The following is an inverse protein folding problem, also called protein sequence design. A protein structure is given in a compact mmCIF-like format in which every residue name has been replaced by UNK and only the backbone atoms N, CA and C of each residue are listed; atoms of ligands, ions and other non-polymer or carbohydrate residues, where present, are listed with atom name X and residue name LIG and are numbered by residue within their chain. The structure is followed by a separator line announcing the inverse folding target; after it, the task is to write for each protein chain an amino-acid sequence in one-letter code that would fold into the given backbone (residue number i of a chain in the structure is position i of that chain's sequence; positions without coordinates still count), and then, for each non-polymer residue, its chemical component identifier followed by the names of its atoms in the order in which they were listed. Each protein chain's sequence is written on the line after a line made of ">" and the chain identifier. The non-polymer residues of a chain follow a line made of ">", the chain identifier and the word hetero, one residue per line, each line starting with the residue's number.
data_IF_149155198327
#
_entry.id   IF_149155198327
#
_cell.length_a   1.000
_cell.length_b   1.000
_cell.length_c   1.000
_cell.angle_alpha   90.00
_cell.angle_beta   90.00
_cell.angle_gamma   90.00
#
_symmetry.space_group_name_H-M   'P 1'
#
loop_
_entity.id
_entity.type
_entity.pdbx_description
1 polymer ?
#
# COMPACT_ATOMS: atom_id res chain seq x y z
N UNK A 1 14.80 4.46 -28.82
CA UNK A 1 15.02 5.01 -26.85
C UNK A 1 14.25 6.57 -26.68
N UNK A 2 12.59 5.87 -26.77
CA UNK A 2 12.07 7.55 -26.63
C UNK A 2 12.28 8.14 -25.69
N UNK A 3 12.47 9.23 -25.34
CA UNK A 3 12.88 10.31 -24.32
C UNK A 3 11.80 10.83 -24.22
N UNK A 4 10.91 9.80 -23.31
CA UNK A 4 9.61 10.51 -22.42
C UNK A 4 9.53 11.91 -21.63
N UNK A 5 8.75 12.80 -22.22
CA UNK A 5 8.93 13.98 -21.46
C UNK A 5 8.13 13.56 -20.39
N UNK A 6 8.37 13.58 -19.46
CA UNK A 6 7.89 12.77 -17.74
C UNK A 6 7.94 14.49 -17.52
N UNK A 7 6.87 14.42 -17.18
CA UNK A 7 5.66 15.84 -16.92
C UNK A 7 6.88 16.51 -15.44
N UNK A 8 7.63 17.15 -15.66
CA UNK A 8 8.47 18.18 -15.17
C UNK A 8 7.39 18.82 -14.04
N UNK A 9 7.77 17.69 -12.28
CA UNK A 9 7.13 18.84 -11.32
C UNK A 9 7.14 20.10 -11.24
N UNK A 10 6.47 21.02 -11.15
CA UNK A 10 6.35 23.08 -11.23
C UNK A 10 7.35 22.46 -9.99
N UNK A 11 8.48 23.16 -9.60
CA UNK A 11 9.53 23.63 -9.28
C UNK A 11 9.07 23.98 -7.73
N UNK A 12 7.88 24.50 -8.23
CA UNK A 12 7.44 25.80 -6.39
C UNK A 12 6.37 24.90 -6.20
N UNK A 13 6.25 23.78 -6.01
CA UNK A 13 5.51 22.52 -5.31
C UNK A 13 6.01 22.04 -4.51
N UNK A 14 7.39 22.01 -4.25
CA UNK A 14 7.72 21.08 -2.94
C UNK A 14 7.73 21.70 -1.99
N UNK A 15 6.86 21.31 -1.17
CA UNK A 15 6.56 21.95 0.77
C UNK A 15 7.75 20.77 1.21
N UNK A 16 8.11 21.45 2.07
CA UNK A 16 9.22 21.10 3.06
C UNK A 16 8.47 19.53 4.12
N UNK A 17 9.26 18.55 3.88
CA UNK A 17 8.30 17.25 4.90
C UNK A 17 7.69 18.10 5.98
N UNK A 18 6.31 17.40 5.81
CA UNK A 18 5.37 17.18 6.69
C UNK A 18 5.88 16.72 8.07
N UNK A 19 5.40 16.90 9.59
CA UNK A 19 5.98 16.47 10.73
C UNK A 19 5.75 15.06 10.32
N UNK A 20 4.66 14.92 10.12
CA UNK A 20 3.99 13.08 9.93
C UNK A 20 5.05 12.47 9.21
N UNK A 21 5.58 12.71 8.13
CA UNK A 21 6.41 12.09 7.40
C UNK A 21 7.83 12.03 8.02
N UNK A 22 8.37 12.85 8.40
CA UNK A 22 9.95 12.81 9.40
C UNK A 22 9.16 11.96 10.33
N UNK A 23 8.27 12.31 11.06
CA UNK A 23 8.08 10.62 11.97
C UNK A 23 8.16 9.65 11.21
N UNK A 24 7.22 9.56 10.44
CA UNK A 24 7.25 7.99 10.01
C UNK A 24 8.65 7.34 9.42
N UNK A 25 9.54 8.27 8.67
CA UNK A 25 10.98 8.19 8.50
C UNK A 25 11.69 7.93 9.76
N UNK A 26 12.17 8.91 11.19
CA UNK A 26 12.26 8.07 12.11
C UNK A 26 11.93 6.64 12.43
N UNK A 27 10.36 6.88 12.89
CA UNK A 27 10.16 5.64 13.15
C UNK A 27 10.49 4.29 12.28
N UNK A 28 10.48 4.57 10.68
CA UNK A 28 11.11 3.36 10.69
C UNK A 28 12.50 2.95 11.26
N UNK A 29 13.40 3.90 10.32
CA UNK A 29 14.76 3.89 10.85
C UNK A 29 14.88 3.40 12.52
N UNK A 30 14.49 3.74 13.31
CA UNK A 30 14.28 3.22 14.35
C UNK A 30 14.31 1.94 14.67
N UNK A 31 13.31 1.28 13.46
CA UNK A 31 12.84 0.11 13.58
C UNK A 31 14.33 -0.88 13.09
N UNK A 32 14.61 -0.15 11.70
CA UNK A 32 15.76 -0.83 11.47
C UNK A 32 16.65 -1.16 12.20
N UNK A 33 17.04 -0.25 13.49
CA UNK A 33 18.30 -0.24 14.21
C UNK A 33 17.98 -0.97 15.65
N UNK A 34 16.75 -0.88 15.80
CA UNK A 34 16.25 -2.12 16.86
C UNK A 34 16.30 -3.26 16.32
N UNK A 35 15.76 -3.69 15.01
CA UNK A 35 15.90 -5.33 14.69
C UNK A 35 17.25 -5.36 14.79
N UNK A 36 18.14 -4.73 14.10
CA UNK A 36 19.58 -4.83 13.50
C UNK A 36 19.99 -5.37 15.04
N UNK A 37 19.63 -4.48 15.98
CA UNK A 37 20.69 -4.58 17.85
C UNK A 37 20.24 -6.24 18.37
N UNK A 38 18.45 -6.21 17.72
CA UNK A 38 18.09 -7.74 18.48
C UNK A 38 18.32 -8.76 17.96
N UNK A 39 18.84 -8.52 16.59
CA UNK A 39 19.40 -9.54 15.79
C UNK A 39 20.99 -9.89 16.25
N UNK A 40 21.83 -9.08 16.09
CA UNK A 40 22.91 -9.37 16.68
C UNK A 40 23.13 -9.84 18.17
N UNK A 41 22.40 -9.08 18.87
CA UNK A 41 22.14 -9.46 20.57
C UNK A 41 21.77 -10.83 20.90
N UNK A 42 20.87 -11.46 20.10
CA UNK A 42 20.46 -12.85 20.03
C UNK A 42 21.42 -13.49 19.18
N UNK A 43 22.55 -13.42 18.64
CA UNK A 43 23.53 -14.05 17.60
C UNK A 43 24.69 -14.22 19.15
N UNK A 44 25.34 -13.29 19.55
CA UNK A 44 26.07 -13.11 20.14
C UNK A 44 25.80 -13.73 21.95
N UNK A 45 24.39 -14.05 22.59
CA UNK A 45 24.05 -14.29 23.46
C UNK A 45 23.94 -13.01 24.43
N UNK A 46 23.96 -11.62 24.26
CA UNK A 46 23.84 -10.42 24.75
C UNK A 46 23.24 -10.78 26.07
N UNK A 47 23.38 -10.22 27.45
CA UNK A 47 22.87 -9.96 28.20
C UNK A 47 21.30 -9.23 28.01
N UNK A 48 20.52 -9.32 28.72
CA UNK A 48 19.43 -8.73 28.93
C UNK A 48 19.06 -6.91 28.73
N UNK A 49 20.11 -6.51 29.83
CA UNK A 49 20.47 -5.16 30.22
C UNK A 49 21.22 -4.99 29.01
N UNK A 50 22.16 -5.38 28.41
CA UNK A 50 23.25 -4.84 27.08
C UNK A 50 21.87 -4.38 26.02
N UNK A 51 20.77 -5.92 25.65
CA UNK A 51 19.95 -5.78 25.23
C UNK A 51 18.92 -4.35 24.89
N UNK A 52 18.88 -4.13 26.25
CA UNK A 52 17.11 -3.05 26.42
C UNK A 52 18.17 -1.86 26.57
N UNK A 53 19.78 -1.56 26.33
CA UNK A 53 20.37 -0.58 26.57
C UNK A 53 20.86 -0.24 24.94
N UNK A 54 20.94 -1.32 24.19
CA UNK A 54 21.07 -1.47 22.61
C UNK A 54 19.47 -0.99 21.91
N UNK A 55 18.74 -1.26 22.51
CA UNK A 55 17.48 -0.98 21.83
C UNK A 55 17.26 0.29 21.96
N UNK A 56 16.90 0.83 23.43
CA UNK A 56 16.77 1.95 23.47
C UNK A 56 18.20 3.42 22.79
N UNK A 57 18.89 2.58 22.56
CA UNK A 57 20.19 4.21 21.66
C UNK A 57 19.12 3.80 20.93
N UNK A 58 19.24 2.86 20.12
CA UNK A 58 19.13 2.55 18.59
C UNK A 58 17.56 3.07 18.03
N UNK A 59 16.82 2.91 19.16
CA UNK A 59 15.47 3.84 18.57
C UNK A 59 15.47 4.97 19.24
N UNK A 60 16.09 5.50 19.56
CA UNK A 60 16.31 6.99 19.94
C UNK A 60 17.38 7.70 18.36
N UNK A 61 18.52 6.99 18.45
CA UNK A 61 19.50 7.11 17.44
C UNK A 61 18.45 6.97 15.75
N UNK A 62 17.76 5.98 15.68
CA UNK A 62 16.64 5.82 14.89
C UNK A 62 15.97 7.05 14.58
N UNK A 63 15.19 7.28 15.64
CA UNK A 63 13.83 8.24 15.46
C UNK A 63 14.75 9.59 14.83
N UNK A 64 15.69 10.44 15.77
CA UNK A 64 16.51 11.31 15.61
C UNK A 64 17.16 11.68 14.17
N UNK A 65 18.08 10.45 13.76
CA UNK A 65 18.28 10.42 12.48
C UNK A 65 18.02 10.35 11.28
N UNK A 66 16.38 9.48 11.26
CA UNK A 66 15.38 9.64 10.39
C UNK A 66 14.67 10.75 10.17
N UNK A 67 14.28 11.19 11.36
CA UNK A 67 13.94 12.81 11.25
C UNK A 67 14.35 13.77 10.68
N UNK A 68 15.66 14.43 10.71
CA UNK A 68 16.72 14.89 10.67
C UNK A 68 17.17 14.53 8.76
N UNK A 69 17.58 13.29 8.66
CA UNK A 69 18.15 13.02 7.01
C UNK A 69 16.71 13.18 6.18
N UNK A 70 15.19 12.89 6.86
CA UNK A 70 14.85 13.31 6.04
C UNK A 70 13.98 14.87 5.76
N UNK A 71 14.22 15.30 6.36
CA UNK A 71 14.59 16.79 6.44
C UNK A 71 15.56 17.67 5.17
N UNK A 72 16.86 17.04 5.14
CA UNK A 72 17.31 17.61 3.98
C UNK A 72 17.21 17.42 2.79
N UNK A 73 16.29 16.32 2.30
CA UNK A 73 15.94 15.95 0.81
C UNK A 73 14.78 16.74 0.92
N UNK A 74 14.30 17.73 0.36
CA UNK A 74 13.07 18.48 -0.05
C UNK A 74 12.51 17.67 -1.39
N UNK A 75 11.50 17.61 -1.25
CA UNK A 75 10.83 17.16 -2.56
C UNK A 75 10.48 15.30 -2.58
N UNK A 76 11.73 14.57 -1.66
CA UNK A 76 12.13 13.35 -0.73
C UNK A 76 10.67 12.57 -1.04
N UNK A 77 9.39 12.73 -0.32
CA UNK A 77 8.68 11.59 -0.58
C UNK A 77 7.64 12.15 -2.44
N UNK A 78 7.81 12.88 -2.89
CA UNK A 78 7.05 13.40 -4.17
C UNK A 78 7.86 12.50 -5.29
N UNK A 79 9.46 12.83 -4.65
CA UNK A 79 10.47 12.11 -6.08
C UNK A 79 10.53 10.45 -5.65
N UNK A 80 10.26 9.84 -4.70
CA UNK A 80 9.97 8.37 -4.33
C UNK A 80 8.75 7.59 -5.04
N UNK A 81 7.69 8.55 -4.66
CA UNK A 81 6.58 8.58 -4.83
C UNK A 81 6.07 8.63 -6.32
N UNK A 82 6.79 9.36 -7.44
CA UNK A 82 7.06 9.00 -8.77
C UNK A 82 7.27 8.29 -9.23
N UNK A 83 8.19 7.25 -9.00
CA UNK A 83 8.61 6.00 -9.66
C UNK A 83 8.76 4.68 -8.75
N UNK A 84 7.69 4.00 -9.22
CA UNK A 84 7.29 2.46 -8.30
C UNK A 84 8.51 1.44 -8.22
N UNK A 85 9.36 1.79 -8.84
CA UNK A 85 10.84 1.10 -8.23
C UNK A 85 11.45 1.54 -7.12
N UNK A 86 11.19 3.10 -6.94
CA UNK A 86 12.25 3.92 -6.01
C UNK A 86 11.44 3.49 -4.25
N UNK A 87 9.84 3.09 -4.33
CA UNK A 87 9.15 2.68 -3.78
C UNK A 87 9.24 1.34 -3.18
N UNK A 88 10.29 0.29 -4.09
CA UNK A 88 10.60 -0.86 -3.13
C UNK A 88 12.41 -0.47 -2.18
N UNK A 89 12.63 0.73 -2.42
CA UNK A 89 13.68 0.92 -1.41
C UNK A 89 13.15 0.25 0.24
N UNK A 90 12.33 0.81 0.84
CA UNK A 90 11.89 0.56 2.09
C UNK A 90 11.83 -1.01 2.60
N UNK A 91 11.36 -1.04 1.41
CA UNK A 91 11.06 -2.72 1.84
C UNK A 91 12.30 -3.65 2.06
N UNK A 92 13.65 -2.87 1.50
CA UNK A 92 15.24 -3.65 1.03
C UNK A 92 15.48 -4.50 2.76
N UNK A 93 15.28 -3.37 3.91
CA UNK A 93 15.51 -3.95 4.96
C UNK A 93 15.07 -4.78 5.59
N UNK A 94 13.70 -5.08 5.55
CA UNK A 94 12.69 -6.31 5.91
C UNK A 94 13.46 -7.40 5.01
N UNK A 95 13.39 -7.29 3.74
CA UNK A 95 13.82 -8.72 2.79
C UNK A 95 14.86 -9.45 3.45
N UNK A 96 15.83 -8.17 3.92
CA UNK A 96 17.14 -8.68 4.53
C UNK A 96 17.00 -9.44 5.54
N UNK A 97 16.08 -8.86 6.65
CA UNK A 97 15.88 -9.50 7.90
C UNK A 97 14.98 -11.09 7.51
N UNK A 98 14.21 -10.88 6.65
CA UNK A 98 13.29 -12.24 6.34
C UNK A 98 14.69 -13.31 5.90
N UNK A 99 15.22 -12.48 4.88
CA UNK A 99 16.52 -14.11 4.58
C UNK A 99 17.06 -14.15 5.86
N UNK A 100 17.65 -13.33 6.81
CA UNK A 100 18.39 -13.67 7.85
C UNK A 100 17.57 -14.54 8.89
N UNK A 101 16.32 -14.44 8.68
CA UNK A 101 15.32 -15.33 9.98
C UNK A 101 15.01 -16.48 8.83
N UNK A 102 15.42 -16.62 8.01
CA UNK A 102 15.20 -17.92 7.13
C UNK A 102 16.00 -18.80 7.57
N UNK A 103 17.69 -18.25 7.06
CA UNK A 103 18.82 -18.71 7.04
C UNK A 103 19.02 -19.34 9.06
N UNK A 104 18.84 -18.69 9.74
CA UNK A 104 18.53 -19.03 10.88
C UNK A 104 17.37 -20.11 11.44
N UNK A 105 16.66 -20.09 10.77
CA UNK A 105 15.58 -21.62 10.80
C UNK A 105 16.23 -22.83 10.06
N UNK A 106 16.77 -22.47 8.72
CA UNK A 106 17.64 -23.16 8.05
C UNK A 106 18.53 -24.45 8.54
N UNK A 107 19.69 -23.52 9.71
CA UNK A 107 20.43 -23.85 10.20
C UNK A 107 20.50 -24.11 11.60
N UNK A 108 20.72 -25.62 11.96
CA UNK A 108 21.02 -25.44 13.34
C UNK A 108 21.80 -25.43 14.21
N UNK A 109 22.89 -24.94 13.72
CA UNK A 109 24.13 -24.31 14.38
C UNK A 109 23.52 -22.51 14.98
N UNK A 110 22.59 -22.09 14.10
CA UNK A 110 22.09 -21.11 14.70
C UNK A 110 21.09 -20.88 15.47
N UNK A 111 21.12 -20.07 16.87
CA UNK A 111 20.07 -19.93 17.53
C UNK A 111 18.59 -19.79 17.04
N UNK A 112 17.33 -20.36 17.44
CA UNK A 112 16.14 -19.51 16.76
C UNK A 112 15.89 -18.29 17.38
N UNK A 113 16.59 -18.00 18.51
CA UNK A 113 15.88 -16.30 19.13
C UNK A 113 16.84 -15.27 17.98
N UNK A 114 17.60 -15.81 16.80
CA UNK A 114 18.44 -14.91 16.28
C UNK A 114 17.18 -14.96 14.77
N UNK A 115 16.29 -16.04 14.45
CA UNK A 115 15.16 -16.33 13.74
C UNK A 115 14.01 -15.00 14.41
N UNK A 116 13.98 -15.43 15.68
CA UNK A 116 12.99 -14.53 16.12
C UNK A 116 12.80 -13.09 16.08
N UNK A 117 13.86 -12.50 16.36
CA UNK A 117 14.66 -11.09 16.42
C UNK A 117 14.47 -10.88 15.03
N UNK A 118 15.29 -11.52 14.08
CA UNK A 118 14.63 -10.90 12.83
C UNK A 118 13.49 -11.15 12.24
N UNK A 119 12.63 -11.63 12.36
CA UNK A 119 11.27 -11.79 12.23
C UNK A 119 10.65 -10.92 12.80
N UNK A 120 10.46 -10.27 14.42
CA UNK A 120 10.02 -9.32 14.35
C UNK A 120 10.37 -8.03 13.78
N UNK A 121 11.97 -8.01 13.72
CA UNK A 121 12.83 -6.75 13.05
C UNK A 121 11.85 -6.91 11.60
N UNK A 122 11.52 -7.61 10.92
CA UNK A 122 11.46 -7.47 9.32
C UNK A 122 9.33 -6.99 9.56
N UNK A 123 8.74 -7.38 10.47
CA UNK A 123 7.31 -7.19 10.59
C UNK A 123 7.28 -5.34 10.82
N UNK A 124 8.49 -5.03 11.83
CA UNK A 124 8.48 -4.16 11.88
C UNK A 124 8.80 -2.84 11.27
N UNK A 125 9.68 -3.10 10.58
CA UNK A 125 10.69 -2.40 9.02
C UNK A 125 9.03 -2.58 8.28
N UNK A 126 8.42 -3.21 8.10
CA UNK A 126 7.80 -3.74 7.08
C UNK A 126 6.69 -2.45 6.88
N UNK A 127 6.16 -2.24 8.32
CA UNK A 127 5.31 -1.51 8.60
C UNK A 127 5.65 -0.02 8.62
N UNK A 128 6.68 0.64 8.72
CA UNK A 128 7.64 1.64 8.71
C UNK A 128 7.63 1.91 6.90
N UNK A 129 8.23 0.72 6.45
CA UNK A 129 8.53 1.20 4.72
C UNK A 129 6.97 1.09 4.20
N UNK A 130 5.86 0.28 4.66
CA UNK A 130 4.58 0.53 3.90
C UNK A 130 3.93 2.01 5.01
N UNK A 131 4.22 2.78 5.32
CA UNK A 131 3.89 4.14 5.98
C UNK A 131 4.36 4.92 5.15
N UNK A 132 5.69 5.00 4.50
CA UNK A 132 6.53 5.93 3.97
C UNK A 132 6.07 5.56 2.76
N UNK A 133 5.74 4.58 2.07
CA UNK A 133 5.18 4.12 0.80
C UNK A 133 4.11 4.60 0.64
N UNK A 134 3.17 4.39 1.15
CA UNK A 134 1.56 5.14 0.92
C UNK A 134 1.68 6.83 1.19
N UNK A 135 2.53 7.32 2.10
CA UNK A 135 2.53 8.46 2.40
C UNK A 135 2.88 9.55 1.18
N UNK A 136 4.30 8.66 0.38
CA UNK A 136 4.77 8.86 -0.58
C UNK A 136 4.18 9.50 -1.84
N UNK A 137 3.50 8.41 -2.01
CA UNK A 137 2.52 7.92 -3.11
C UNK A 137 0.86 9.35 -2.81
N UNK A 138 0.64 9.32 -1.69
CA UNK A 138 -0.45 10.48 -1.13
C UNK A 138 -0.14 11.87 -1.66
N UNK A 139 1.49 12.03 -1.24
CA UNK A 139 1.73 13.46 -1.51
C UNK A 139 1.96 13.64 -2.93
N UNK A 140 2.84 13.00 -3.46
CA UNK A 140 3.07 12.83 -4.82
C UNK A 140 1.61 12.87 -5.74
N UNK A 141 0.34 11.99 -5.50
CA UNK A 141 -0.56 12.16 -5.91
C UNK A 141 -1.22 13.95 -5.60
N UNK A 142 -1.69 14.42 -3.82
CA UNK A 142 -1.53 15.49 -3.87
C UNK A 142 -0.81 16.50 -5.04
N UNK A 143 0.29 16.77 -5.05
CA UNK A 143 1.13 17.58 -5.75
C UNK A 143 1.10 17.60 -7.37
N UNK A 144 0.10 16.52 -7.88
CA UNK A 144 -0.11 16.14 -9.33
C UNK A 144 -1.63 16.57 -9.91
N UNK A 145 -2.46 16.96 -8.49
CA UNK A 145 -3.86 17.27 -8.44
C UNK A 145 -4.04 18.31 -7.66
N UNK A 146 -3.40 19.45 -7.83
CA UNK A 146 -3.62 20.66 -6.71
C UNK A 146 -4.87 21.19 -7.57
N UNK A 147 -5.74 21.07 -8.14
CA UNK A 147 -6.95 21.27 -8.86
C UNK A 147 -7.96 20.77 -8.48
N UNK A 148 -9.30 21.48 -8.71
CA UNK A 148 -10.41 20.72 -8.10
C UNK A 148 -10.79 19.85 -9.34
N UNK A 149 -11.47 18.72 -8.59
CA UNK A 149 -11.56 17.26 -9.41
C UNK A 149 -12.94 17.73 -10.62
N UNK A 150 -12.54 17.33 -11.88
CA UNK A 150 -13.60 17.87 -12.92
C UNK A 150 -14.63 17.36 -12.75
N UNK A 151 -14.40 15.83 -12.02
CA UNK A 151 -15.40 15.07 -11.57
C UNK A 151 -14.80 13.86 -10.73
N UNK A 152 -15.86 13.27 -9.62
CA UNK A 152 -15.75 12.64 -8.93
C UNK A 152 -16.60 11.38 -9.06
N UNK A 153 -16.07 10.14 -8.40
CA UNK A 153 -17.20 9.08 -8.39
C UNK A 153 -16.96 8.18 -6.96
N UNK A 154 -17.84 7.42 -6.77
CA UNK A 154 -17.18 6.53 -5.61
C UNK A 154 -17.09 5.43 -6.60
N UNK A 155 -15.68 4.73 -5.94
CA UNK A 155 -15.04 3.49 -6.95
C UNK A 155 -15.26 2.41 -6.43
N UNK A 156 -15.61 1.71 -6.49
CA UNK A 156 -16.43 0.11 -6.06
C UNK A 156 -15.47 -0.59 -6.75
N UNK A 157 -13.52 -1.42 -6.34
CA UNK A 157 -13.37 -2.23 -7.20
C UNK A 157 -13.71 -3.58 -7.21
N UNK A 158 -14.13 -4.30 -8.74
CA UNK A 158 -14.72 -5.29 -8.16
C UNK A 158 -13.47 -6.39 -8.46
N UNK A 159 -12.30 -6.28 -8.18
CA UNK A 159 -11.10 -7.04 -8.17
C UNK A 159 -10.29 -6.64 -6.98
N UNK A 160 -10.87 -6.16 -6.16
CA UNK A 160 -10.11 -6.43 -4.41
C UNK A 160 -9.91 -7.92 -4.40
N UNK A 161 -10.54 -8.67 -4.81
CA UNK A 161 -10.76 -9.86 -4.16
C UNK A 161 -8.89 -10.20 -4.50
N UNK A 162 -8.52 -10.69 -5.26
CA UNK A 162 -7.25 -11.08 -5.39
C UNK A 162 -5.96 -10.70 -4.31
N UNK A 163 -6.26 -9.60 -4.16
CA UNK A 163 -4.81 -9.14 -3.01
C UNK A 163 -5.20 -9.82 -2.09
N UNK A 164 -6.60 -9.58 -1.29
CA UNK A 164 -7.25 -10.24 0.19
C UNK A 164 -6.66 -11.49 0.47
N UNK A 165 -7.31 -12.82 -0.68
CA UNK A 165 -7.08 -14.21 -1.15
C UNK A 165 -5.81 -14.31 -1.33
N UNK A 166 -4.54 -13.27 -1.52
CA UNK A 166 -3.43 -13.88 -1.85
C UNK A 166 -2.54 -13.21 -0.26
N UNK A 167 -3.25 -12.15 0.32
CA UNK A 167 -2.50 -12.32 1.64
C UNK A 167 -3.03 -12.76 2.90
N UNK A 168 -3.82 -13.57 2.60
CA UNK A 168 -4.95 -14.12 4.04
C UNK A 168 -3.83 -16.04 3.20
N UNK A 169 -4.18 -16.35 2.10
CA UNK A 169 -2.50 -17.66 1.37
C UNK A 169 -1.44 -17.48 2.33
N UNK A 170 -0.71 -16.33 1.96
CA UNK A 170 0.56 -16.13 2.31
C UNK A 170 0.63 -16.39 3.67
N UNK A 171 -0.42 -15.21 4.83
CA UNK A 171 -0.38 -15.55 5.74
C UNK A 171 -0.78 -16.52 6.85
N UNK A 172 -1.58 -17.74 6.08
CA UNK A 172 -1.68 -19.03 6.58
C UNK A 172 -0.49 -19.83 6.41
N UNK A 173 0.12 -19.87 5.08
CA UNK A 173 1.18 -20.09 4.61
C UNK A 173 2.92 -19.99 5.38
N UNK A 174 2.75 -18.55 6.27
CA UNK A 174 3.82 -18.26 6.80
C UNK A 174 3.58 -18.82 7.84
N UNK A 175 2.04 -18.79 8.66
CA UNK A 175 2.34 -19.39 10.05
C UNK A 175 2.29 -21.00 9.96
N UNK A 176 1.71 -21.95 9.22
CA UNK A 176 2.21 -22.87 8.47
C UNK A 176 3.63 -23.39 8.54
N UNK A 177 4.56 -22.54 7.88
CA UNK A 177 6.07 -22.76 8.39
C UNK A 177 6.35 -22.37 9.68
N UNK A 178 6.11 -21.64 10.54
CA UNK A 178 6.31 -21.29 11.67
C UNK A 178 6.18 -22.83 12.51
N UNK A 179 5.32 -23.01 12.31
CA UNK A 179 4.69 -24.58 13.28
C UNK A 179 5.47 -25.40 12.73
N UNK A 180 5.65 -25.49 11.17
CA UNK A 180 6.52 -26.90 11.15
C UNK A 180 8.06 -26.52 11.22
N UNK A 181 8.72 -25.01 11.54
CA UNK A 181 10.30 -24.98 12.01
C UNK A 181 10.12 -24.92 13.67
N UNK A 182 9.06 -24.70 14.51
CA UNK A 182 9.28 -24.81 15.82
C UNK A 182 8.82 -25.87 16.27
N UNK A 183 8.34 -26.91 15.43
CA UNK A 183 7.52 -28.01 15.75
C UNK A 183 6.62 -28.26 17.48
N UNK A 184 6.40 -26.87 17.35
CA UNK A 184 5.33 -26.56 18.77
C UNK A 184 4.09 -25.58 18.81
N UNK A 185 2.92 -27.10 18.77
CA UNK A 185 1.55 -26.09 18.19
C UNK A 185 1.87 -25.40 19.90
N UNK A 186 1.89 -23.70 19.22
CA UNK A 186 1.87 -22.86 20.30
C UNK A 186 0.31 -23.16 20.97
N UNK A 187 0.11 -23.18 22.31
CA UNK A 187 -1.58 -22.99 22.95
C UNK A 187 -2.65 -22.21 22.27
N UNK A 188 -3.54 -22.97 21.64
CA UNK A 188 -5.00 -22.04 21.99
C UNK A 188 -4.87 -20.48 21.30
N UNK A 189 -4.10 -19.48 21.27
CA UNK A 189 -4.81 -18.29 20.95
C UNK A 189 -4.16 -17.89 20.02
N UNK A 190 -2.68 -18.43 19.68
CA UNK A 190 -2.07 -18.10 18.00
C UNK A 190 -2.77 -18.92 17.12
N UNK A 191 -3.20 -19.92 17.45
CA UNK A 191 -4.16 -20.75 16.55
C UNK A 191 -5.62 -20.05 16.16
N UNK A 192 -6.11 -19.94 17.23
CA UNK A 192 -7.43 -18.88 17.31
C UNK A 192 -6.80 -17.46 16.22
N UNK A 193 -5.83 -16.69 16.53
CA UNK A 193 -5.23 -15.56 15.25
C UNK A 193 -5.07 -15.77 14.34
N UNK A 194 -4.53 -16.80 13.79
CA UNK A 194 -4.45 -17.29 12.09
C UNK A 194 -5.93 -17.83 11.88
N UNK A 195 -6.30 -18.70 12.33
CA UNK A 195 -7.90 -19.21 11.95
C UNK A 195 -8.47 -17.97 11.77
N UNK A 196 -8.28 -17.00 12.83
CA UNK A 196 -9.79 -15.47 12.69
C UNK A 196 -8.94 -14.99 11.90
N UNK A 197 -8.23 -14.15 11.58
CA UNK A 197 -7.53 -13.27 10.69
C UNK A 197 -7.24 -14.10 8.62
N UNK A 198 -7.12 -15.24 9.10
CA UNK A 198 -6.86 -16.07 7.79
C UNK A 198 -7.90 -16.32 7.22
N UNK A 199 -8.68 -16.92 8.20
CA UNK A 199 -9.84 -17.74 7.51
C UNK A 199 -11.19 -16.66 7.00
N UNK A 200 -10.84 -15.56 8.04
CA UNK A 200 -11.22 -13.78 7.26
C UNK A 200 -10.98 -13.03 5.98
N UNK A 201 -9.40 -13.24 6.03
CA UNK A 201 -9.27 -13.01 4.63
C UNK A 201 -9.18 -13.72 3.48
N UNK A 202 -9.21 -15.24 4.22
CA UNK A 202 -9.77 -16.23 2.54
C UNK A 202 -11.03 -15.90 2.80
N UNK A 203 -12.02 -16.37 3.40
CA UNK A 203 -13.66 -16.08 3.02
C UNK A 203 -13.95 -14.74 2.46
N UNK A 204 -13.24 -13.28 3.34
CA UNK A 204 -13.55 -12.02 2.27
C UNK A 204 -12.92 -12.37 0.74
N UNK A 205 -11.98 -12.59 0.34
CA UNK A 205 -11.17 -13.30 -0.87
C UNK A 205 -12.66 -13.90 -1.83
N UNK A 206 -12.83 -15.00 -1.13
CA UNK A 206 -13.65 -15.61 -1.84
C UNK A 206 -15.19 -15.25 -1.71
N UNK A 207 -16.12 -14.47 -1.02
CA UNK A 207 -17.18 -13.92 -0.48
C UNK A 207 -17.13 -13.00 -2.06
N UNK A 208 -16.23 -12.12 -2.36
CA UNK A 208 -15.76 -11.19 -3.48
C UNK A 208 -15.64 -11.54 -4.74
N UNK A 209 -15.01 -13.00 -4.54
CA UNK A 209 -14.78 -14.18 -5.94
C UNK A 209 -15.76 -14.50 -6.34
N UNK A 210 -16.71 -14.78 -5.75
CA UNK A 210 -18.23 -15.88 -5.96
C UNK A 210 -19.54 -14.96 -6.32
N UNK A 211 -19.14 -13.61 -6.21
CA UNK A 211 -20.38 -12.85 -6.37
C UNK A 211 -21.75 -13.59 -5.04
N UNK A 212 -21.21 -14.31 -4.36
CA UNK A 212 -22.31 -15.06 -3.47
C UNK A 212 -23.05 -14.08 -2.83
N UNK A 213 -23.14 -12.93 -2.74
CA UNK A 213 -24.28 -11.31 -2.09
C UNK A 213 -25.06 -11.27 -3.31
N UNK A 214 -25.18 -11.81 -4.69
CA UNK A 214 -26.64 -11.74 -5.11
C UNK A 214 -27.75 -13.41 -5.04
N UNK A 215 -27.76 -13.97 -3.59
CA UNK A 215 -28.45 -15.17 -3.29
C UNK A 215 -29.15 -14.56 -2.11
N UNK A 216 -30.49 -14.33 -2.33
CA UNK A 216 -31.49 -14.32 -1.31
C UNK A 216 -31.47 -12.72 -0.42
N UNK A 217 -31.55 -12.06 -0.25
CA UNK A 217 -32.24 -10.91 0.65
C UNK A 217 -33.02 -11.53 2.25
N UNK A 218 -33.16 -12.84 2.25
CA UNK A 218 -33.91 -13.08 3.48
C UNK A 218 -33.42 -14.29 4.11
N UNK A 219 -31.76 -14.43 4.45
CA UNK A 219 -31.57 -15.07 5.11
C UNK A 219 -31.10 -14.59 6.38
N UNK A 220 -31.26 -15.54 7.28
CA UNK A 220 -31.38 -14.95 8.55
C UNK A 220 -29.70 -14.49 9.44
N UNK A 221 -28.85 -14.75 8.49
CA UNK A 221 -27.42 -14.50 8.97
C UNK A 221 -27.32 -12.74 8.36
N UNK A 222 -28.15 -12.63 6.91
CA UNK A 222 -28.16 -11.01 6.58
C UNK A 222 -28.64 -10.10 7.62
N UNK A 223 -29.97 -10.98 8.58
CA UNK A 223 -30.52 -9.87 9.31
C UNK A 223 -29.32 -9.46 10.65
N UNK A 224 -28.22 -10.34 10.98
CA UNK A 224 -27.00 -9.84 11.87
C UNK A 224 -25.95 -9.33 11.82
N UNK A 225 -25.76 -9.56 10.17
CA UNK A 225 -24.80 -8.75 8.90
C UNK A 225 -25.71 -7.43 8.51
N UNK A 226 -26.31 -6.74 9.48
CA UNK A 226 -27.77 -5.82 8.25
C UNK A 226 -26.57 -4.98 7.14
N UNK A 227 -26.23 -4.90 5.80
CA UNK A 227 -25.43 -4.49 5.14
C UNK A 227 -25.64 -3.29 4.71
N UNK A 228 -26.83 -2.66 4.58
CA UNK A 228 -26.93 -1.17 5.02
C UNK A 228 -26.56 -0.19 5.44
N UNK A 229 -26.25 -0.87 7.21
CA UNK A 229 -25.61 -0.10 8.26
C UNK A 229 -24.20 -0.30 7.83
N UNK A 230 -23.78 -1.60 7.42
CA UNK A 230 -22.07 -1.67 7.15
C UNK A 230 -21.81 -0.91 5.97
N UNK A 231 -23.04 -1.12 4.82
CA UNK A 231 -22.75 0.42 3.54
C UNK A 231 -22.61 1.62 4.12
N UNK A 232 -23.49 1.99 4.76
CA UNK A 232 -23.18 3.47 5.36
C UNK A 232 -22.05 3.65 6.22
N UNK A 233 -21.53 2.53 7.05
CA UNK A 233 -20.22 2.79 7.97
C UNK A 233 -19.28 2.38 6.81
N UNK A 234 -19.41 1.79 5.46
CA UNK A 234 -17.78 1.49 4.80
C UNK A 234 -18.15 2.38 3.15
N UNK A 235 -18.87 3.52 3.21
CA UNK A 235 -18.89 4.66 2.25
C UNK A 235 -18.34 5.17 2.54
N UNK A 236 -18.04 5.88 3.94
CA UNK A 236 -16.82 6.50 4.40
C UNK A 236 -15.18 5.92 4.01
N UNK A 237 -15.54 4.88 3.73
CA UNK A 237 -14.17 4.14 3.27
C UNK A 237 -14.18 3.43 1.85
N UNK A 238 -15.13 4.13 0.81
CA UNK A 238 -14.89 3.58 -0.10
C UNK A 238 -14.19 4.46 -0.81
N UNK A 239 -13.35 3.72 -1.91
CA UNK A 239 -11.85 4.65 -2.83
C UNK A 239 -13.16 5.69 -3.32
N UNK A 240 -12.46 6.66 -3.79
CA UNK A 240 -12.82 7.68 -4.36
C UNK A 240 -12.19 7.85 -5.53
N UNK A 241 -12.74 8.09 -7.13
CA UNK A 241 -12.35 8.34 -8.49
C UNK A 241 -12.24 9.62 -8.66
N UNK A 242 -11.10 10.17 -8.67
CA UNK A 242 -11.21 11.37 -9.08
C UNK A 242 -10.80 11.87 -10.78
N UNK A 243 -11.25 12.89 -11.16
CA UNK A 243 -10.79 12.95 -12.71
C UNK A 243 -10.30 14.68 -12.43
N UNK A 244 -9.18 14.26 -13.09
CA UNK A 244 -8.46 15.82 -12.79
C UNK A 244 -7.72 16.36 -14.09
N UNK A 245 -7.47 17.89 -15.04
CA UNK A 245 -6.51 17.65 -16.17
C UNK A 245 -5.30 16.87 -16.10
N UNK A 246 -4.48 16.87 -15.22
CA UNK A 246 -3.33 15.85 -14.98
C UNK A 246 -3.25 14.48 -15.26
N UNK A 247 -4.76 13.98 -14.72
CA UNK A 247 -4.73 12.26 -14.89
C UNK A 247 -5.73 11.57 -13.98
N UNK A 248 -5.85 11.05 -13.36
CA UNK A 248 -6.60 10.19 -12.40
C UNK A 248 -5.89 10.05 -10.92
N UNK A 249 -6.95 10.70 -9.77
CA UNK A 249 -6.49 10.39 -8.70
C UNK A 249 -7.46 9.19 -8.38
N UNK A 250 -7.00 8.12 -7.68
CA UNK A 250 -7.81 7.05 -6.73
C UNK A 250 -7.61 7.37 -5.31
N UNK A 251 -8.76 7.96 -4.62
CA UNK A 251 -8.29 8.67 -3.49
C UNK A 251 -8.88 7.10 -2.22
N UNK A 252 -8.40 6.69 -1.68
CA UNK A 252 -8.77 6.23 -0.39
C UNK A 252 -8.68 6.74 1.17
N UNK A 253 -8.79 6.34 2.12
CA UNK A 253 -9.26 7.18 3.36
C UNK A 253 -7.39 7.20 3.74
N UNK A 254 -6.67 5.81 3.64
CA UNK A 254 -5.47 6.22 3.90
C UNK A 254 -4.16 6.74 3.16
N UNK A 255 -4.60 6.32 1.61
CA UNK A 255 -4.01 6.78 0.55
C UNK A 255 -4.33 7.28 -0.67
N UNK A 256 -4.21 8.43 -1.62
CA UNK A 256 -4.30 9.00 -2.58
C UNK A 256 -3.10 8.30 -3.70
N UNK A 257 -3.49 7.77 -4.79
CA UNK A 257 -2.57 7.54 -5.66
C UNK A 257 -3.07 8.19 -7.77
N UNK A 258 -2.03 8.84 -7.26
CA UNK A 258 -2.17 9.17 -9.06
C UNK A 258 -2.00 8.42 -10.20
N UNK A 259 -2.85 8.69 -11.40
CA UNK A 259 -2.81 7.48 -12.39
C UNK A 259 -2.40 8.77 -13.66
N UNK A 260 -1.52 9.09 -14.68
CA UNK A 260 -1.02 9.73 -15.41
C UNK A 260 -1.55 9.49 -16.90
N UNK A 261 -2.45 10.28 -17.82
CA UNK A 261 -3.21 9.81 -18.62
C UNK A 261 -2.06 9.33 -19.60
N UNK A 262 -0.96 9.62 -19.48
CA UNK A 262 0.00 8.41 -20.52
C UNK A 262 0.16 7.40 -19.66
N UNK A 263 -0.55 7.06 -19.00
CA UNK A 263 -0.41 5.18 -18.65
C UNK A 263 -1.69 4.61 -18.58
N UNK A 264 -2.52 5.44 -19.35
CA UNK A 264 -3.96 5.44 -19.47
C UNK A 264 -4.13 5.09 -21.48
N UNK A 265 -4.59 3.79 -21.68
CA UNK A 265 -4.40 3.41 -23.05
C UNK A 265 -5.56 3.41 -22.95
N UNK A 266 -6.13 3.35 -22.84
CA UNK A 266 -7.87 3.60 -23.28
C UNK A 266 -9.29 3.53 -22.38
N UNK A 267 -10.23 4.24 -22.41
CA UNK A 267 -11.39 4.53 -21.82
C UNK A 267 -13.01 4.04 -22.31
N UNK A 268 -13.39 2.81 -22.02
CA UNK A 268 -14.46 2.59 -22.63
C UNK A 268 -15.36 2.22 -21.60
N UNK A 269 -17.05 2.70 -22.08
CA UNK A 269 -17.83 2.37 -21.00
C UNK A 269 -19.03 1.33 -21.66
N UNK A 270 -19.11 0.26 -20.65
CA UNK A 270 -19.85 -1.19 -21.18
C UNK A 270 -21.14 -1.13 -20.85
N UNK A 271 -21.74 -1.76 -20.77
CA UNK A 271 -23.12 -2.18 -20.48
C UNK A 271 -23.33 -2.22 -18.47
N UNK A 272 -22.31 -2.91 -17.94
CA UNK A 272 -22.04 -3.17 -16.57
C UNK A 272 -21.05 -1.90 -16.34
N UNK A 273 -19.99 -2.04 -17.04
CA UNK A 273 -18.53 -0.93 -16.35
C UNK A 273 -18.21 -0.04 -17.10
N UNK A 274 -17.73 1.44 -16.31
CA UNK A 274 -16.36 2.13 -16.88
C UNK A 274 -15.43 1.44 -16.65
N UNK A 275 -14.29 0.86 -18.25
CA UNK A 275 -13.05 0.22 -17.73
C UNK A 275 -12.05 1.44 -18.39
N UNK A 276 -10.84 1.39 -17.31
CA UNK A 276 -9.94 2.40 -18.08
C UNK A 276 -8.68 1.17 -18.12
N UNK A 277 -8.53 1.40 -19.06
CA UNK A 277 -7.13 -0.04 -19.70
C UNK A 277 -6.02 0.07 -19.18
N UNK A 278 -5.17 -0.11 -18.57
CA UNK A 278 -3.45 0.26 -18.71
C UNK A 278 -2.59 -0.61 -18.90
N UNK A 279 -1.86 -0.69 -19.55
CA UNK A 279 -1.31 -1.98 -20.70
C UNK A 279 0.06 -2.81 -19.82
N UNK A 280 0.63 -1.70 -18.98
CA UNK A 280 1.30 -1.91 -17.85
C UNK A 280 0.92 -2.63 -16.01
N UNK A 281 -0.43 -2.32 -15.93
CA UNK A 281 -1.01 -2.30 -14.55
C UNK A 281 -2.26 -3.37 -15.10
N UNK A 282 -2.92 -3.13 -13.69
CA UNK A 282 -4.69 -3.83 -13.81
C UNK A 282 -5.40 -2.67 -14.02
N UNK A 283 -6.17 -2.97 -15.13
CA UNK A 283 -7.51 -1.87 -15.23
C UNK A 283 -7.64 -1.33 -14.42
N UNK A 284 -8.37 -0.01 -14.31
CA UNK A 284 -9.43 0.64 -13.20
C UNK A 284 -10.85 0.23 -13.80
N UNK A 285 -11.66 -0.64 -12.61
CA UNK A 285 -13.29 -0.96 -13.20
C UNK A 285 -14.06 -0.13 -12.17
N UNK A 286 -15.22 0.29 -12.96
CA UNK A 286 -16.29 1.27 -11.97
C UNK A 286 -17.51 0.53 -12.45
N UNK A 287 -18.08 -0.08 -11.15
CA UNK A 287 -19.68 -0.76 -11.11
C UNK A 287 -20.40 0.50 -12.09
N UNK A 288 -21.28 0.45 -13.05
CA UNK A 288 -22.23 1.56 -13.71
C UNK A 288 -23.53 1.61 -12.54
N UNK A 289 -23.58 1.08 -11.81
CA UNK A 289 -24.65 0.97 -11.14
C UNK A 289 -24.36 2.26 -9.72
N UNK A 290 -23.26 2.02 -9.59
CA UNK A 290 -22.69 3.00 -8.50
C UNK A 290 -22.33 4.66 -9.07
N UNK A 291 -22.50 4.81 -10.58
CA UNK A 291 -22.27 6.43 -11.03
C UNK A 291 -23.77 6.56 -11.43
N UNK A 292 -24.14 7.80 -10.64
CA UNK A 292 -25.56 8.42 -11.09
C UNK A 292 -25.43 8.59 -12.63
N UNK A 293 -24.30 9.08 -13.55
CA UNK A 293 -24.48 9.39 -14.99
C UNK A 293 -23.18 8.98 -15.36
N UNK A 294 -22.94 7.44 -15.89
CA UNK A 294 -22.28 7.14 -16.26
C UNK A 294 -21.66 7.93 -17.26
N UNK A 295 -22.64 8.07 -18.64
CA UNK A 295 -22.22 8.75 -19.52
C UNK A 295 -21.58 9.76 -19.60
N UNK A 296 -21.85 10.75 -18.55
CA UNK A 296 -21.47 11.90 -18.86
C UNK A 296 -19.50 12.33 -17.67
N UNK A 297 -19.68 10.98 -16.95
CA UNK A 297 -18.57 10.81 -16.47
C UNK A 297 -17.57 10.24 -17.44
N UNK A 298 -18.01 9.26 -18.31
CA UNK A 298 -17.04 9.09 -19.43
C UNK A 298 -16.94 10.12 -20.36
N UNK A 299 -17.38 11.09 -20.84
CA UNK A 299 -17.73 12.03 -21.58
C UNK A 299 -16.24 13.18 -20.88
N UNK A 300 -17.31 13.12 -19.33
CA UNK A 300 -15.47 13.75 -18.91
C UNK A 300 -14.24 13.46 -18.69
N UNK A 301 -14.28 12.37 -18.98
CA UNK A 301 -12.67 11.29 -18.62
C UNK A 301 -11.93 11.64 -20.29
N UNK A 302 -13.02 11.48 -21.07
CA UNK A 302 -12.56 11.39 -22.48
C UNK A 302 -11.77 12.59 -22.91
N UNK A 303 -13.09 14.15 -22.56
CA UNK A 303 -12.45 15.09 -23.26
C UNK A 303 -11.48 15.82 -22.36
N UNK A 304 -10.63 15.35 -20.87
CA UNK A 304 -9.77 16.11 -19.91
C UNK A 304 -8.44 14.72 -20.81
N UNK A 305 -8.83 13.55 -20.99
CA UNK A 305 -7.93 13.13 -22.00
C UNK A 305 -7.13 13.81 -22.90
N UNK A 306 -8.10 14.00 -23.65
CA UNK A 306 -7.66 14.80 -25.32
C UNK A 306 -7.42 16.00 -25.21
N UNK A 307 -7.93 17.09 -24.20
CA UNK A 307 -7.14 18.17 -24.02
C UNK A 307 -5.59 17.90 -23.63
N UNK A 308 -5.36 17.26 -22.76
CA UNK A 308 -4.34 16.39 -22.24
C UNK A 308 -2.95 16.01 -23.60
N UNK A 309 -4.01 15.42 -24.13
CA UNK A 309 -2.90 15.14 -25.88
C UNK A 309 -2.30 16.30 -26.50
N UNK A 310 -3.85 17.17 -27.01
CA UNK A 310 -3.48 18.32 -27.56
C UNK A 310 -2.44 19.22 -26.67
N UNK A 311 -2.66 19.70 -25.57
CA UNK A 311 -1.91 20.04 -25.12
C UNK A 311 -0.37 19.42 -24.96
N UNK A 312 -0.06 17.86 -25.20
CA UNK A 312 0.99 17.87 -25.21
C UNK A 312 1.98 17.89 -26.75
N UNK A 313 1.14 17.57 -27.34
CA UNK A 313 1.34 17.95 -28.72
C UNK A 313 2.05 18.73 -29.42
N UNK A 314 0.99 20.33 -28.97
CA UNK A 314 1.38 22.14 -29.05
C UNK A 314 3.11 22.32 -28.53
N UNK A 315 3.11 21.65 -27.37
CA UNK A 315 4.19 21.85 -26.41
C UNK A 315 5.65 20.85 -27.05
N UNK A 316 5.24 19.93 -28.11
CA UNK A 316 6.50 19.21 -28.72
C UNK A 316 6.44 20.47 -30.34
N UNK A 317 5.52 20.71 -30.30
CA UNK A 317 5.86 21.94 -31.94
C UNK A 317 6.71 23.00 -31.76
N UNK A 318 6.62 23.54 -30.07
CA UNK A 318 7.29 24.96 -30.08
C UNK A 318 8.87 24.71 -29.28
N UNK A 319 9.32 23.53 -28.82
CA UNK A 319 10.26 23.03 -28.71
C UNK A 319 11.53 22.65 -29.59
#
# INVERSE_FOLDING_TARGET
>A
MSHRHDPTLPVEAFETPDAGFMAAAGAFLAAVLVAAVLTVAAAVGASVASVLGGVSTAATVGVIAGGVASSFVAGLPERIGRRSQRLVLPFVPAVVLVGIAAIALAVPAIPALVALGAGIGAGLTLLGAFAIATMSRTRYARAMTPDEPTASVLWLKPNQDRRWFALGALWIAGYAALIVATGEFSAGNTILHVLVWGVFALYRGLELRLRLGKTGRDGRLARIFDPDRLLDLTDRWLPELRVHEAGLAVVRPMQRRFVPWTTVADVRLTAEELVIERPRRFDLRCDRTTIDDAERLFDRIESARTNREIADALTIRNA
#
